data_IF_836872222749
#
_entry.id   IF_836872222749
#
_cell.length_a   1.000
_cell.length_b   1.000
_cell.length_c   1.000
_cell.angle_alpha   90.00
_cell.angle_beta   90.00
_cell.angle_gamma   90.00
#
_symmetry.space_group_name_H-M   'P 1'
#
loop_
_entity.id
_entity.type
_entity.pdbx_description
1 polymer ?
#
# COMPACT_ATOMS: atom_id res chain seq x y z
N UNK A 1 2.80 -28.13 17.91
CA UNK A 1 1.91 -27.98 16.76
C UNK A 1 0.29 -28.71 15.95
N UNK A 2 0.08 -29.38 17.09
CA UNK A 2 -1.53 -29.32 16.76
C UNK A 2 -2.68 -28.03 16.98
N UNK A 3 -2.31 -26.87 17.81
CA UNK A 3 -2.23 -25.75 17.98
C UNK A 3 -2.56 -25.14 16.43
N UNK A 4 -1.29 -25.04 15.68
CA UNK A 4 -1.35 -24.62 14.21
C UNK A 4 -2.25 -25.30 13.47
N UNK A 5 -2.59 -26.56 13.37
CA UNK A 5 -3.85 -27.69 12.18
C UNK A 5 -5.48 -27.08 12.90
N UNK A 6 -5.67 -26.37 14.49
CA UNK A 6 -6.72 -25.97 14.57
C UNK A 6 -6.55 -24.76 14.45
N UNK A 7 -5.61 -23.61 14.20
CA UNK A 7 -5.51 -22.39 13.63
C UNK A 7 -5.99 -22.65 12.19
N UNK A 8 -5.74 -23.15 11.35
CA UNK A 8 -5.93 -23.20 9.78
C UNK A 8 -7.25 -23.95 9.87
N UNK A 9 -7.70 -25.11 10.76
CA UNK A 9 -8.90 -25.88 10.23
C UNK A 9 -9.97 -24.37 10.61
N UNK A 10 -9.77 -23.55 11.68
CA UNK A 10 -10.53 -22.13 12.08
C UNK A 10 -10.77 -21.69 11.14
N UNK A 11 -9.58 -21.18 10.53
CA UNK A 11 -9.29 -19.92 9.31
C UNK A 11 -10.15 -20.40 7.97
N UNK A 12 -10.06 -22.07 7.53
CA UNK A 12 -10.80 -22.53 6.78
C UNK A 12 -12.08 -22.74 6.97
N UNK A 13 -12.61 -22.81 8.17
CA UNK A 13 -14.03 -22.58 8.28
C UNK A 13 -14.87 -21.57 8.04
N UNK A 14 -14.11 -20.14 8.33
CA UNK A 14 -14.29 -18.95 8.07
C UNK A 14 -14.38 -18.79 6.54
N UNK A 15 -13.69 -18.84 5.57
CA UNK A 15 -13.29 -18.55 4.05
C UNK A 15 -14.43 -19.51 3.49
N UNK A 16 -15.27 -18.30 2.41
CA UNK A 16 -15.99 -18.58 1.75
C UNK A 16 -15.47 -17.75 0.12
N UNK A 17 -16.22 -18.39 -1.07
CA UNK A 17 -16.35 -17.81 -2.28
C UNK A 17 -17.33 -16.50 -2.28
N UNK A 18 -16.27 -15.59 -3.29
CA UNK A 18 -17.37 -14.51 -3.39
C UNK A 18 -16.79 -13.77 -5.14
N UNK A 19 -17.57 -13.16 -5.52
CA UNK A 19 -17.84 -11.85 -6.64
C UNK A 19 -17.35 -10.69 -5.77
N UNK A 20 -16.19 -10.28 -6.44
CA UNK A 20 -15.51 -9.20 -6.29
C UNK A 20 -16.63 -7.79 -5.78
N UNK A 21 -17.38 -7.96 -6.80
CA UNK A 21 -18.24 -6.62 -6.75
C UNK A 21 -19.39 -7.04 -5.16
N UNK A 22 -19.00 -7.98 -4.91
CA UNK A 22 -20.29 -8.16 -3.83
C UNK A 22 -19.68 -7.84 -2.49
N UNK A 23 -20.53 -7.24 -1.68
CA UNK A 23 -20.11 -6.80 -0.49
C UNK A 23 -20.82 -7.60 0.49
N UNK A 24 -19.26 -7.68 1.40
CA UNK A 24 -19.81 -8.51 2.71
C UNK A 24 -21.08 -8.09 4.23
N UNK A 25 -22.00 -8.58 4.23
CA UNK A 25 -23.29 -7.60 5.08
C UNK A 25 -22.23 -8.05 6.23
N UNK A 26 -21.41 -8.90 6.47
CA UNK A 26 -20.88 -9.22 8.30
C UNK A 26 -19.08 -8.99 8.22
N UNK A 27 -18.75 -8.40 9.64
CA UNK A 27 -17.42 -8.04 9.67
C UNK A 27 -16.37 -9.16 9.11
N UNK A 28 -15.65 -9.03 8.49
CA UNK A 28 -14.25 -10.07 7.96
C UNK A 28 -13.61 -9.42 6.73
N UNK A 29 -12.18 -9.75 5.95
CA UNK A 29 -11.71 -9.94 5.11
C UNK A 29 -11.81 -9.53 3.73
N UNK A 30 -11.84 -9.33 2.84
CA UNK A 30 -11.87 -9.31 1.21
C UNK A 30 -10.74 -9.65 0.94
N UNK A 31 -10.67 -10.76 0.25
CA UNK A 31 -9.63 -11.46 -1.17
C UNK A 31 -10.21 -11.45 -2.37
N UNK A 32 -9.31 -11.51 -2.96
CA UNK A 32 -9.87 -11.86 -4.75
C UNK A 32 -10.59 -12.96 -4.24
N UNK A 33 -11.62 -12.80 -5.10
CA UNK A 33 -13.00 -14.19 -5.54
C UNK A 33 -13.12 -14.88 -3.65
N UNK A 34 -12.51 -13.89 -2.94
CA UNK A 34 -12.81 -14.89 -1.15
C UNK A 34 -13.68 -13.89 -0.17
N UNK A 35 -13.96 -13.93 0.88
CA UNK A 35 -14.19 -13.49 2.15
C UNK A 35 -13.97 -14.82 3.22
N UNK A 36 -12.99 -14.10 4.09
CA UNK A 36 -12.60 -14.82 5.40
C UNK A 36 -13.24 -13.72 6.49
N UNK A 37 -14.48 -14.67 7.15
CA UNK A 37 -15.28 -14.06 8.17
C UNK A 37 -14.32 -13.64 9.53
N UNK A 38 -14.80 -12.54 10.42
CA UNK A 38 -14.04 -12.32 11.36
C UNK A 38 -14.30 -13.94 12.28
N UNK A 39 -13.30 -13.91 13.37
CA UNK A 39 -13.42 -14.62 14.48
C UNK A 39 -13.96 -13.95 15.72
N UNK A 40 -13.82 -14.63 16.83
CA UNK A 40 -14.29 -13.93 17.93
C UNK A 40 -13.24 -12.89 18.83
N UNK A 41 -11.96 -12.74 17.84
CA UNK A 41 -11.14 -11.47 18.38
C UNK A 41 -11.09 -10.22 17.42
N UNK A 42 -10.30 -9.80 17.94
CA UNK A 42 -9.93 -8.31 16.89
C UNK A 42 -9.59 -8.83 15.79
N UNK A 43 -9.77 -8.61 14.95
CA UNK A 43 -8.70 -8.87 13.26
C UNK A 43 -7.45 -8.23 13.42
N UNK A 44 -6.38 -9.24 13.13
CA UNK A 44 -5.32 -9.09 12.81
C UNK A 44 -5.34 -9.05 11.72
N UNK A 45 -4.85 -8.62 10.61
CA UNK A 45 -4.68 -8.45 9.32
C UNK A 45 -3.24 -7.89 9.00
N UNK A 46 -2.46 -8.20 8.23
CA UNK A 46 -1.60 -7.93 7.16
C UNK A 46 -1.87 -8.69 5.69
N UNK A 47 -2.08 -7.41 4.98
CA UNK A 47 -2.42 -8.17 3.66
C UNK A 47 -1.61 -7.00 2.58
N UNK A 48 -1.31 -7.57 1.27
CA UNK A 48 -0.81 -7.16 0.33
C UNK A 48 -1.31 -7.28 -0.77
N UNK A 49 -1.95 -6.35 -1.67
CA UNK A 49 -2.36 -6.72 -3.11
C UNK A 49 -1.38 -5.72 -3.81
N UNK A 50 -0.86 -6.78 -4.71
CA UNK A 50 -0.23 -5.99 -6.30
C UNK A 50 -0.73 -6.32 -6.99
N UNK A 51 -0.69 -5.43 -7.73
CA UNK A 51 -1.57 -4.65 -9.40
C UNK A 51 -0.38 -4.50 -10.58
N UNK A 52 0.35 -5.44 -11.46
CA UNK A 52 1.41 -5.31 -12.09
C UNK A 52 0.46 -4.43 -13.77
N UNK A 53 1.22 -3.20 -13.59
CA UNK A 53 0.92 -2.69 -14.78
C UNK A 53 1.83 -3.10 -16.00
N UNK A 54 2.11 -4.32 -16.55
CA UNK A 54 3.14 -4.79 -17.65
C UNK A 54 3.36 -3.77 -18.42
N UNK A 55 4.38 -3.02 -19.34
CA UNK A 55 5.83 -3.49 -18.51
C UNK A 55 6.17 -1.80 -17.90
N UNK A 56 5.44 -1.16 -17.00
CA UNK A 56 5.69 -0.11 -16.95
C UNK A 56 6.05 -0.28 -15.19
N UNK A 57 4.91 0.22 -14.18
CA UNK A 57 5.19 0.46 -13.24
C UNK A 57 3.86 -0.96 -12.39
N UNK A 58 4.08 -1.02 -10.83
CA UNK A 58 2.94 -1.56 -10.30
C UNK A 58 2.57 -0.91 -9.21
N UNK A 59 1.26 -1.41 -8.64
CA UNK A 59 0.61 -0.46 -7.83
C UNK A 59 0.59 -1.75 -6.93
N UNK A 60 0.80 -1.27 -5.31
CA UNK A 60 1.38 -2.19 -4.00
C UNK A 60 -0.01 -1.27 -3.26
N UNK A 61 -0.88 -2.26 -3.07
CA UNK A 61 -1.85 -1.64 -1.39
C UNK A 61 -1.68 -2.51 -0.29
N UNK A 62 -0.90 -2.14 0.39
CA UNK A 62 -1.48 -3.20 2.01
C UNK A 62 -1.63 -2.35 3.03
N UNK A 63 -2.68 -3.28 3.93
CA UNK A 63 -3.21 -2.74 5.24
C UNK A 63 -2.96 -3.79 6.03
N UNK A 64 -2.58 -3.09 7.45
CA UNK A 64 -2.13 -3.57 8.32
C UNK A 64 -3.19 -3.26 9.49
N UNK A 65 -3.37 -4.41 10.65
CA UNK A 65 -4.38 -3.99 11.62
C UNK A 65 -3.68 -3.48 12.95
N UNK A 66 -2.43 -3.73 13.21
CA UNK A 66 -1.75 -4.28 14.46
C UNK A 66 -0.34 -3.96 14.95
N UNK A 67 0.16 -3.79 13.43
CA UNK A 67 1.82 -2.58 13.71
C UNK A 67 1.94 -1.56 13.49
N UNK A 68 2.16 -0.96 14.26
CA UNK A 68 1.95 0.21 13.95
C UNK A 68 3.61 0.99 13.96
N UNK A 69 3.85 2.02 14.05
CA UNK A 69 5.33 2.66 14.00
C UNK A 69 4.98 4.20 14.95
N UNK A 70 5.38 4.57 16.11
CA UNK A 70 5.84 5.34 16.88
C UNK A 70 5.59 7.03 16.36
N UNK A 71 6.27 7.01 15.17
CA UNK A 71 7.01 7.97 14.08
C UNK A 71 6.48 7.93 12.96
N UNK A 72 5.53 8.55 12.12
CA UNK A 72 5.14 9.23 10.67
C UNK A 72 6.45 8.98 10.25
N UNK A 73 5.87 8.10 9.30
CA UNK A 73 6.65 8.78 7.64
C UNK A 73 7.68 10.03 7.38
N UNK A 74 7.09 11.17 7.46
CA UNK A 74 7.28 11.96 7.47
C UNK A 74 8.31 12.38 8.57
N UNK A 75 7.28 12.28 9.63
CA UNK A 75 8.43 12.56 11.04
C UNK A 75 10.28 11.55 11.41
N UNK A 76 10.10 10.34 10.46
CA UNK A 76 11.37 9.55 9.94
C UNK A 76 12.36 10.06 8.95
N UNK A 77 11.86 11.34 8.80
CA UNK A 77 12.76 11.87 7.29
C UNK A 77 13.83 11.80 7.50
N UNK A 78 14.77 12.29 8.53
CA UNK A 78 16.09 11.71 8.75
C UNK A 78 16.54 10.96 8.79
N UNK A 79 15.52 9.59 9.40
CA UNK A 79 16.08 7.96 8.95
C UNK A 79 16.15 7.78 7.20
N UNK A 80 15.43 8.25 6.80
CA UNK A 80 14.38 7.87 5.28
C UNK A 80 15.34 8.68 4.07
N UNK A 81 16.00 9.70 4.25
CA UNK A 81 16.71 10.90 3.67
C UNK A 81 18.24 9.98 3.00
N UNK A 82 19.01 9.55 3.71
CA UNK A 82 20.27 9.31 3.58
C UNK A 82 20.00 8.22 2.72
N UNK A 83 18.90 7.35 2.26
CA UNK A 83 18.86 6.37 1.52
C UNK A 83 18.87 6.83 0.06
N UNK A 84 17.42 7.32 0.62
CA UNK A 84 17.18 8.45 -1.29
C UNK A 84 18.85 9.21 -1.97
N UNK A 85 19.56 9.98 -0.82
CA UNK A 85 20.65 10.25 -1.07
C UNK A 85 21.67 9.36 -1.72
N UNK A 86 21.80 8.67 -1.67
CA UNK A 86 22.69 7.32 -2.08
C UNK A 86 21.89 6.91 -3.15
N UNK A 87 21.24 7.07 -3.26
CA UNK A 87 20.51 6.57 -4.74
C UNK A 87 20.61 7.69 -5.77
N UNK A 88 20.47 9.08 -5.52
CA UNK A 88 20.26 10.14 -6.25
C UNK A 88 18.72 10.61 -6.25
N UNK A 89 17.96 9.81 -5.86
CA UNK A 89 16.55 10.23 -5.73
C UNK A 89 16.46 12.07 -5.31
N UNK A 90 15.49 12.14 -6.62
CA UNK A 90 15.12 13.55 -6.58
C UNK A 90 13.30 13.14 -6.05
N UNK A 91 13.14 14.14 -5.13
CA UNK A 91 11.82 14.07 -4.46
C UNK A 91 10.84 15.22 -5.35
N UNK A 92 10.07 14.66 -5.81
CA UNK A 92 8.89 15.88 -6.12
C UNK A 92 7.75 16.41 -5.64
N UNK A 93 7.48 15.36 -4.88
CA UNK A 93 7.06 16.03 -3.65
C UNK A 93 6.78 15.25 -2.54
N UNK A 94 6.97 16.20 -0.97
CA UNK A 94 6.74 15.30 0.42
C UNK A 94 5.46 16.64 1.09
N UNK A 95 5.06 16.00 1.64
CA UNK A 95 3.78 16.62 2.71
C UNK A 95 2.88 15.34 2.95
N UNK A 96 1.72 16.00 4.10
CA UNK A 96 0.78 15.40 4.89
C UNK A 96 -0.66 15.14 3.49
N UNK A 97 -1.28 14.57 3.36
CA UNK A 97 -2.26 14.60 2.68
C UNK A 97 -3.30 13.49 3.53
N UNK A 98 -4.20 12.95 2.18
CA UNK A 98 -5.21 12.69 2.97
C UNK A 98 -5.34 11.02 1.64
N UNK A 99 -6.05 10.13 2.49
CA UNK A 99 -6.16 8.88 1.70
C UNK A 99 -7.38 8.10 2.56
N UNK A 100 -8.45 8.05 1.17
CA UNK A 100 -9.82 7.76 1.65
C UNK A 100 -10.21 8.18 3.23
N UNK A 101 -10.39 9.77 3.66
CA UNK A 101 -10.53 10.22 4.77
C UNK A 101 -9.60 9.83 5.98
N UNK A 102 -8.78 9.46 5.88
CA UNK A 102 -7.79 9.64 6.72
C UNK A 102 -6.71 10.29 6.37
N UNK A 103 -6.05 10.86 7.74
CA UNK A 103 -4.77 11.81 7.48
C UNK A 103 -3.31 10.64 7.26
N UNK A 104 -2.88 11.16 6.41
CA UNK A 104 -1.84 10.71 5.24
C UNK A 104 -0.34 11.23 5.17
N UNK A 105 0.65 10.54 5.18
CA UNK A 105 2.20 11.16 4.90
C UNK A 105 2.29 10.71 3.59
N UNK A 106 2.65 11.27 2.35
CA UNK A 106 3.32 11.10 0.88
C UNK A 106 4.71 11.52 0.91
N UNK A 107 5.02 10.77 -0.03
CA UNK A 107 6.65 10.86 -0.19
C UNK A 107 6.54 10.39 -1.44
N UNK A 108 6.97 11.31 -2.90
CA UNK A 108 6.86 10.97 -4.35
C UNK A 108 8.67 11.44 -4.54
N UNK A 109 9.34 10.06 -4.97
CA UNK A 109 10.66 10.18 -5.29
C UNK A 109 10.85 9.62 -6.76
N UNK A 110 11.57 9.91 -7.37
CA UNK A 110 12.15 9.61 -8.48
C UNK A 110 13.89 9.27 -8.37
N UNK A 111 14.54 8.14 -9.16
CA UNK A 111 15.84 8.03 -8.50
C UNK A 111 16.17 7.40 -9.94
N UNK A 112 17.71 7.62 -10.72
CA UNK A 112 18.55 6.93 -11.56
C UNK A 112 18.48 5.63 -11.96
N UNK A 113 18.46 4.96 -12.74
CA UNK A 113 18.62 3.58 -12.75
C UNK A 113 20.12 3.79 -12.83
N UNK A 114 20.43 2.50 -11.37
CA UNK A 114 21.49 2.24 -11.53
C UNK A 114 22.26 1.01 -12.42
N UNK A 115 21.28 0.15 -13.25
CA UNK A 115 21.45 -0.36 -14.29
C UNK A 115 22.25 0.02 -16.14
N UNK A 116 21.68 2.12 -16.05
CA UNK A 116 22.35 2.00 -17.55
C UNK A 116 22.35 4.00 -17.11
N UNK A 117 23.09 4.74 -16.94
CA UNK A 117 23.75 5.68 -16.40
C UNK A 117 23.16 6.56 -17.79
N UNK A 118 23.59 6.26 -18.89
CA UNK A 118 23.09 6.80 -20.68
C UNK A 118 21.29 6.56 -20.92
N UNK A 119 20.35 5.78 -20.11
CA UNK A 119 19.22 5.29 -20.31
C UNK A 119 18.40 6.08 -19.30
N UNK A 120 17.68 7.12 -19.83
CA UNK A 120 16.63 8.18 -18.95
C UNK A 120 15.62 6.94 -17.88
N UNK A 121 15.90 6.16 -17.54
CA UNK A 121 14.84 5.05 -17.31
C UNK A 121 15.18 5.44 -15.35
N UNK A 122 14.35 6.13 -15.14
CA UNK A 122 14.17 6.13 -13.56
C UNK A 122 13.51 4.91 -12.97
N UNK A 123 14.46 5.22 -11.63
CA UNK A 123 13.59 4.23 -10.61
C UNK A 123 12.36 5.02 -9.99
N UNK A 124 10.98 4.23 -9.41
CA UNK A 124 10.06 5.48 -9.64
C UNK A 124 9.85 4.82 -7.73
N UNK A 125 9.25 5.39 -6.85
CA UNK A 125 9.42 5.50 -5.55
C UNK A 125 8.40 6.02 -4.78
N UNK A 126 7.23 6.16 -5.57
CA UNK A 126 5.74 6.79 -4.68
C UNK A 126 4.86 6.52 -3.36
N UNK A 127 5.28 6.75 -2.42
CA UNK A 127 4.29 5.93 -1.15
C UNK A 127 3.45 7.20 -0.88
N UNK A 128 2.11 6.66 -0.31
CA UNK A 128 1.52 6.99 0.92
C UNK A 128 1.46 6.10 1.94
N UNK A 129 1.06 6.86 3.36
CA UNK A 129 1.54 5.98 4.48
C UNK A 129 0.04 6.72 5.20
N UNK A 130 -0.98 6.53 5.71
CA UNK A 130 -2.09 5.98 6.33
C UNK A 130 -1.79 5.96 8.17
N UNK A 131 -2.19 6.48 9.14
CA UNK A 131 -2.66 5.71 10.36
C UNK A 131 -1.43 5.35 10.76
N UNK A 132 0.06 4.88 10.64
CA UNK A 132 1.41 4.71 11.01
C UNK A 132 1.31 5.14 12.45
N UNK A 133 0.78 5.75 13.20
CA UNK A 133 0.90 6.18 15.02
C UNK A 133 -0.26 5.74 15.51
N UNK A 134 -1.57 5.22 14.87
CA UNK A 134 -3.10 5.01 15.43
C UNK A 134 -3.27 3.47 15.10
N UNK A 135 -2.93 2.58 14.91
CA UNK A 135 -3.27 1.04 14.54
C UNK A 135 -4.44 0.30 15.25
N UNK A 136 -5.60 0.89 14.53
CA UNK A 136 -6.31 -0.56 15.36
C UNK A 136 -7.25 -1.33 13.74
N UNK A 137 -8.33 -1.94 14.24
CA UNK A 137 -9.40 -2.50 12.78
C UNK A 137 -10.16 -1.38 12.31
N UNK A 138 -10.03 -0.33 12.82
CA UNK A 138 -10.74 0.63 12.50
C UNK A 138 -9.96 1.62 11.69
N UNK A 139 -8.53 1.91 11.74
CA UNK A 139 -7.53 2.41 11.42
C UNK A 139 -6.63 1.84 11.12
N UNK A 140 -6.71 0.69 10.27
CA UNK A 140 -6.12 0.06 9.73
C UNK A 140 -4.80 1.18 9.26
N UNK A 141 -3.25 1.12 9.15
CA UNK A 141 -2.29 0.94 8.67
C UNK A 141 -2.86 0.68 6.95
N UNK A 142 -2.90 2.34 5.71
CA UNK A 142 -2.94 2.14 4.45
C UNK A 142 -1.92 2.29 3.91
N UNK A 143 -1.06 1.85 3.35
CA UNK A 143 0.37 1.29 2.58
C UNK A 143 -0.12 1.39 1.23
N UNK A 144 0.14 2.51 0.24
CA UNK A 144 0.19 2.64 -1.10
C UNK A 144 1.45 2.94 -1.84
N UNK A 145 1.34 1.93 -2.32
CA UNK A 145 3.42 2.22 -3.53
C UNK A 145 2.77 1.64 -4.57
N UNK A 146 3.64 2.96 -5.72
CA UNK A 146 3.50 2.78 -6.66
C UNK A 146 5.30 2.54 -7.36
N UNK A 147 5.55 1.88 -7.85
CA UNK A 147 7.06 1.50 -8.30
C UNK A 147 7.47 0.87 -9.54
N UNK A 148 8.21 0.94 -10.64
CA UNK A 148 8.88 -0.45 -11.25
C UNK A 148 9.69 -0.87 -11.17
N UNK A 149 9.41 -2.43 -11.58
CA UNK A 149 10.65 -2.84 -11.42
C UNK A 149 11.53 -3.54 -12.07
N UNK A 150 10.90 -3.22 -13.66
CA UNK A 150 11.75 -3.46 -14.87
C UNK A 150 12.12 -2.49 -15.44
N UNK A 151 13.29 -1.59 -15.94
CA UNK A 151 13.14 -0.46 -16.66
C UNK A 151 13.19 -0.58 -18.18
N UNK A 152 12.15 -0.56 -18.73
CA UNK A 152 11.84 0.54 -19.97
C UNK A 152 12.14 1.82 -19.89
N UNK A 153 12.68 3.01 -20.35
CA UNK A 153 12.65 4.21 -20.00
C UNK A 153 11.24 5.06 -19.77
N UNK A 154 10.62 5.39 -18.29
CA UNK A 154 9.72 6.00 -18.65
C UNK A 154 9.26 6.45 -19.91
N UNK A 155 8.18 5.70 -19.51
CA UNK A 155 6.85 6.22 -20.80
C UNK A 155 6.23 7.87 -20.82
N UNK A 156 6.72 7.93 -19.31
CA UNK A 156 6.18 9.17 -19.12
C UNK A 156 6.96 10.18 -18.38
N UNK A 157 6.74 11.63 -18.14
CA UNK A 157 7.42 12.54 -17.51
C UNK A 157 7.10 12.41 -16.00
N UNK A 158 7.86 13.07 -14.69
CA UNK A 158 7.47 13.12 -13.42
C UNK A 158 6.22 13.70 -13.38
N UNK A 159 5.71 14.94 -14.05
CA UNK A 159 4.20 15.56 -13.99
C UNK A 159 3.11 14.53 -14.32
N UNK A 160 3.48 13.74 -15.82
CA UNK A 160 2.21 12.47 -15.76
C UNK A 160 2.53 11.43 -14.37
N UNK A 161 3.47 11.22 -14.47
CA UNK A 161 3.80 10.27 -12.96
C UNK A 161 3.07 10.47 -11.82
N UNK A 162 3.05 11.81 -11.23
CA UNK A 162 2.73 12.62 -10.56
C UNK A 162 1.09 12.67 -11.11
N UNK A 163 0.17 12.98 -12.24
CA UNK A 163 -1.25 12.88 -12.33
C UNK A 163 -1.59 11.53 -12.29
N UNK A 164 -0.60 10.40 -12.53
CA UNK A 164 -1.32 9.26 -12.45
C UNK A 164 -1.47 9.11 -11.30
N UNK A 165 -0.62 9.56 -10.05
CA UNK A 165 -0.39 9.11 -8.98
C UNK A 165 -1.85 9.49 -8.21
N UNK A 166 -1.63 10.97 -8.43
CA UNK A 166 -3.07 11.49 -7.89
C UNK A 166 -4.39 11.05 -8.28
N UNK A 167 -4.96 10.58 -9.39
CA UNK A 167 -5.92 10.32 -9.33
C UNK A 167 -6.29 9.05 -9.06
N UNK A 168 -5.16 8.00 -8.55
CA UNK A 168 -5.29 6.81 -8.21
C UNK A 168 -5.41 7.08 -6.86
N UNK A 169 -4.63 7.99 -6.04
CA UNK A 169 -5.10 8.24 -4.40
C UNK A 169 -6.37 8.79 -4.37
N UNK A 170 -6.81 9.49 -4.99
CA UNK A 170 -8.07 10.05 -4.99
C UNK A 170 -9.44 9.27 -5.32
N UNK A 171 -9.17 7.66 -6.30
CA UNK A 171 -9.91 7.14 -6.33
C UNK A 171 -10.48 6.15 -4.94
N UNK A 172 -9.14 5.85 -4.21
CA UNK A 172 -9.50 5.53 -3.11
C UNK A 172 -10.78 6.14 -2.18
N UNK A 173 -11.40 4.82 -1.61
CA UNK A 173 -12.77 4.74 -1.12
C UNK A 173 -12.63 4.15 0.45
N UNK A 174 -13.32 3.79 1.55
CA UNK A 174 -13.60 2.92 2.68
C UNK A 174 -14.82 2.71 1.90
N UNK A 175 -15.34 1.38 2.06
CA UNK A 175 -16.17 1.09 1.82
C UNK A 175 -17.21 1.42 2.88
N UNK A 176 -19.08 1.20 2.87
CA UNK A 176 -19.65 1.59 3.77
C UNK A 176 -19.97 0.44 4.43
N UNK A 177 -19.86 0.93 5.80
CA UNK A 177 -19.59 -0.64 6.68
C UNK A 177 -18.30 -1.39 6.89
N UNK A 178 -17.22 -0.79 6.18
CA UNK A 178 -15.99 -1.40 6.72
C UNK A 178 -15.38 -1.58 7.78
N UNK A 179 -15.78 -1.27 9.10
CA UNK A 179 -16.03 -1.04 10.14
C UNK A 179 -16.87 -1.13 11.20
#
# INVERSE_FOLDING_TARGET
KPQKLAELQDLMSRLSGRHNENIPSVPGTCIPQGFIRDGNGKPKEDITFVYPHNPVFSLSVSTNTYLGDPASMLERSDEIQPYLTRINAKTLRKEKTEIAGFEADEWLNTAPSEKSPDTPSGQLLFNVIANEKVVDFRHPIIDVTLSNHTLPPPAYSDAELVEIWDRIIRSFRVRENAF
#
